data_IF_231656375969
#
_entry.id   IF_231656375969
#
_cell.length_a   1.000
_cell.length_b   1.000
_cell.length_c   1.000
_cell.angle_alpha   90.00
_cell.angle_beta   90.00
_cell.angle_gamma   90.00
#
_symmetry.space_group_name_H-M   'P 1'
#
loop_
_entity.id
_entity.type
_entity.pdbx_description
1 polymer ?
#
# COMPACT_ATOMS: atom_id res chain seq x y z
N UNK A 1 9.45 10.52 -3.02
CA UNK A 1 8.36 9.89 -3.18
C UNK A 1 7.68 9.26 -2.41
N UNK A 2 6.62 9.55 -2.48
CA UNK A 2 5.64 9.39 -1.32
C UNK A 2 5.48 7.46 -1.02
N UNK A 3 5.40 7.12 0.56
CA UNK A 3 5.05 5.69 0.52
C UNK A 3 4.01 4.78 -0.23
N UNK A 4 3.01 5.74 -0.09
CA UNK A 4 1.40 5.44 -0.87
C UNK A 4 1.77 5.49 -1.89
N UNK A 5 2.51 6.45 -3.18
CA UNK A 5 3.19 6.08 -4.15
C UNK A 5 3.70 4.58 -4.74
N UNK A 6 4.91 4.59 -3.39
CA UNK A 6 5.57 3.46 -3.49
C UNK A 6 4.68 2.11 -3.57
N UNK A 7 3.83 2.24 -3.03
CA UNK A 7 2.96 0.97 -2.46
C UNK A 7 1.77 0.40 -3.88
N UNK A 8 1.32 1.50 -4.37
CA UNK A 8 0.64 1.83 -5.50
C UNK A 8 1.43 1.46 -6.75
N UNK A 9 2.78 1.40 -6.64
CA UNK A 9 3.89 1.50 -7.87
C UNK A 9 3.92 -0.08 -7.50
N UNK A 10 4.44 -0.94 -6.80
CA UNK A 10 4.37 -2.50 -6.14
C UNK A 10 3.05 -2.96 -6.92
N UNK A 11 2.25 -2.33 -6.22
CA UNK A 11 0.83 -3.40 -6.47
C UNK A 11 0.43 -2.93 -8.32
N UNK A 12 0.43 -1.80 -8.68
CA UNK A 12 0.62 -2.16 -10.31
C UNK A 12 1.42 -2.85 -11.12
N UNK A 13 2.46 -2.69 -10.46
CA UNK A 13 3.91 -3.41 -11.65
C UNK A 13 3.82 -5.18 -10.84
N UNK A 14 3.00 -5.33 -9.80
CA UNK A 14 2.48 -6.77 -9.65
C UNK A 14 1.14 -7.42 -10.37
N UNK A 15 0.75 -6.49 -10.77
CA UNK A 15 -0.67 -6.66 -11.65
C UNK A 15 -0.53 -7.17 -12.96
N UNK A 16 0.22 -6.22 -13.43
CA UNK A 16 0.94 -6.03 -14.48
C UNK A 16 1.84 -7.15 -15.06
N UNK A 17 2.70 -7.57 -13.81
CA UNK A 17 3.42 -9.13 -14.50
C UNK A 17 2.53 -10.02 -13.95
N UNK A 18 1.38 -10.07 -13.07
CA UNK A 18 0.02 -11.14 -13.61
C UNK A 18 -0.17 -11.01 -14.78
N UNK A 19 -0.80 -10.60 -15.45
CA UNK A 19 -1.07 -9.95 -16.50
C UNK A 19 -0.37 -10.11 -17.26
N UNK A 20 0.71 -10.58 -17.84
CA UNK A 20 1.83 -10.50 -18.65
C UNK A 20 2.48 -12.39 -18.67
N UNK A 21 2.37 -12.68 -17.49
CA UNK A 21 2.17 -14.21 -17.16
C UNK A 21 1.16 -14.94 -17.37
N UNK A 22 0.03 -14.64 -17.48
CA UNK A 22 -1.58 -15.07 -17.51
C UNK A 22 -1.51 -15.27 -19.48
N UNK A 23 -1.00 -13.94 -19.82
CA UNK A 23 -0.87 -13.62 -21.45
C UNK A 23 0.09 -14.75 -21.90
N UNK A 24 1.05 -14.78 -21.04
CA UNK A 24 2.33 -15.34 -21.99
C UNK A 24 1.79 -17.00 -21.89
N UNK A 25 1.49 -17.56 -20.81
CA UNK A 25 0.29 -18.90 -20.01
C UNK A 25 -0.92 -19.25 -21.47
N UNK A 26 -1.22 -17.87 -21.79
CA UNK A 26 -2.41 -18.42 -22.74
C UNK A 26 -2.10 -18.69 -23.94
N UNK A 27 -0.87 -18.17 -24.39
CA UNK A 27 -0.64 -18.00 -26.04
C UNK A 27 0.03 -19.60 -25.62
N UNK A 28 1.19 -19.74 -24.87
CA UNK A 28 1.75 -21.43 -24.77
C UNK A 28 0.22 -22.23 -24.86
N UNK A 29 -0.58 -22.36 -24.36
CA UNK A 29 -1.64 -22.90 -24.12
C UNK A 29 -2.54 -23.08 -25.38
N UNK A 30 -2.38 -21.87 -25.74
CA UNK A 30 -2.91 -22.26 -27.09
C UNK A 30 -2.54 -22.94 -28.70
N UNK A 31 -1.34 -22.32 -28.70
CA UNK A 31 -0.34 -23.00 -28.96
C UNK A 31 -0.20 -24.34 -28.93
N UNK A 32 -0.75 -25.39 -28.23
CA UNK A 32 -0.43 -27.00 -27.77
C UNK A 32 -2.00 -26.92 -27.97
N UNK A 33 -3.00 -26.50 -28.17
CA UNK A 33 -4.15 -26.93 -28.22
C UNK A 33 -4.22 -26.61 -30.08
N UNK A 34 -3.69 -26.21 -30.71
CA UNK A 34 -3.44 -26.50 -31.82
C UNK A 34 -2.44 -27.67 -32.29
N UNK A 35 -1.68 -27.91 -32.08
CA UNK A 35 -0.71 -28.97 -32.43
C UNK A 35 -1.50 -30.12 -31.76
N UNK A 36 -2.25 -29.93 -30.78
CA UNK A 36 -2.89 -31.57 -30.40
C UNK A 36 -4.18 -31.70 -31.45
N UNK A 37 -4.73 -30.86 -32.08
CA UNK A 37 -5.80 -30.81 -33.19
C UNK A 37 -5.18 -31.31 -34.40
N UNK A 38 -4.82 -30.92 -34.53
CA UNK A 38 -3.65 -31.38 -35.54
C UNK A 38 -3.06 -33.02 -36.14
N UNK A 39 -2.47 -33.19 -34.11
CA UNK A 39 -2.13 -35.10 -33.86
C UNK A 39 -3.40 -35.70 -34.28
N UNK A 40 -4.48 -35.26 -33.78
CA UNK A 40 -6.29 -35.60 -33.17
C UNK A 40 -6.33 -35.86 -34.95
N UNK A 41 -6.59 -34.91 -35.64
CA UNK A 41 -6.93 -34.93 -37.53
C UNK A 41 -5.99 -36.42 -38.04
N UNK A 42 -4.93 -36.26 -37.80
CA UNK A 42 -3.61 -37.31 -38.54
C UNK A 42 -4.15 -38.70 -37.75
N UNK A 43 -4.75 -38.86 -36.44
CA UNK A 43 -4.71 -39.94 -36.22
C UNK A 43 -5.89 -40.57 -36.68
N UNK A 44 -6.96 -39.48 -37.00
CA UNK A 44 -8.57 -40.29 -37.42
C UNK A 44 -8.40 -40.19 -38.99
N UNK A 45 -7.58 -39.69 -39.84
CA UNK A 45 -6.87 -40.29 -40.98
C UNK A 45 -7.02 -41.34 -40.91
N UNK A 46 -5.60 -41.93 -40.15
CA UNK A 46 -5.05 -42.87 -40.25
C UNK A 46 -6.51 -44.24 -39.68
N UNK A 47 -6.47 -44.12 -38.79
CA UNK A 47 -7.71 -44.65 -38.53
C UNK A 47 -8.94 -45.15 -39.87
N UNK A 48 -9.51 -44.05 -40.52
CA UNK A 48 -10.30 -44.28 -41.47
C UNK A 48 -9.35 -44.54 -43.14
N UNK A 49 -7.73 -44.85 -42.88
CA UNK A 49 -7.44 -45.46 -43.99
C UNK A 49 -7.45 -46.78 -44.21
N UNK A 50 -7.24 -47.23 -42.12
CA UNK A 50 -7.20 -49.15 -42.50
C UNK A 50 -8.66 -48.97 -41.89
N UNK A 51 -9.80 -48.78 -42.18
CA UNK A 51 -10.52 -48.91 -41.96
C UNK A 51 -11.13 -49.24 -43.10
N UNK A 52 -10.96 -48.59 -44.11
CA UNK A 52 -11.22 -48.87 -45.68
C UNK A 52 -10.46 -49.73 -46.14
N UNK A 53 -9.14 -49.84 -45.68
CA UNK A 53 -8.53 -50.88 -46.57
C UNK A 53 -9.03 -52.59 -45.69
N UNK A 54 -9.46 -51.80 -44.40
CA UNK A 54 -10.25 -53.56 -44.04
C UNK A 54 -11.30 -53.99 -44.25
N UNK A 55 -12.27 -52.70 -44.93
CA UNK A 55 -13.61 -52.82 -45.81
C UNK A 55 -13.08 -53.93 -47.06
N UNK A 56 -12.37 -52.55 -47.79
CA UNK A 56 -12.06 -53.58 -48.90
C UNK A 56 -11.65 -54.90 -48.75
N UNK A 57 -10.72 -55.19 -48.45
CA UNK A 57 -10.00 -56.54 -48.03
C UNK A 57 -10.88 -57.46 -47.39
N UNK A 58 -11.97 -57.25 -46.63
CA UNK A 58 -12.79 -58.09 -46.45
C UNK A 58 -13.67 -59.07 -47.42
N UNK A 59 -14.22 -57.84 -48.37
CA UNK A 59 -15.43 -57.62 -49.57
C UNK A 59 -14.40 -59.05 -50.34
N UNK A 60 -12.81 -58.62 -50.82
CA UNK A 60 -11.93 -59.45 -51.68
C UNK A 60 -11.78 -60.86 -50.94
N UNK A 61 -11.90 -60.76 -49.70
CA UNK A 61 -11.94 -62.22 -49.16
C UNK A 61 -13.24 -63.15 -48.99
N UNK A 62 -14.37 -62.63 -48.96
CA UNK A 62 -16.04 -63.30 -49.60
C UNK A 62 -16.05 -63.95 -50.58
N UNK A 63 -16.98 -65.04 -50.25
CA UNK A 63 -16.56 -66.34 -51.54
C UNK A 63 -17.92 -65.57 -51.99
N UNK A 64 -17.68 -65.71 -53.30
CA UNK A 64 -18.18 -65.19 -54.42
C UNK A 64 -19.90 -65.80 -55.16
N UNK A 65 -19.87 -67.23 -53.98
CA UNK A 65 -20.54 -68.21 -54.56
C UNK A 65 -21.77 -67.74 -53.42
N UNK A 66 -21.77 -67.63 -52.49
CA UNK A 66 -22.78 -66.94 -51.10
C UNK A 66 -23.71 -65.77 -51.71
N UNK A 67 -25.04 -66.02 -51.38
CA UNK A 67 -25.78 -65.33 -51.21
C UNK A 67 -25.83 -63.64 -50.89
N UNK A 68 -24.89 -64.10 -49.39
CA UNK A 68 -24.65 -63.42 -48.48
C UNK A 68 -23.44 -61.73 -48.74
N UNK A 69 -22.64 -62.58 -50.53
CA UNK A 69 -22.06 -61.32 -51.01
C UNK A 69 -22.24 -60.20 -51.76
N UNK A 70 -23.72 -60.37 -52.33
CA UNK A 70 -24.20 -59.44 -52.90
C UNK A 70 -25.03 -58.11 -51.71
N UNK A 71 -25.21 -58.57 -51.09
CA UNK A 71 -25.59 -57.52 -49.59
C UNK A 71 -23.85 -57.08 -49.19
N UNK A 72 -23.17 -57.70 -48.90
CA UNK A 72 -21.53 -57.57 -48.24
C UNK A 72 -20.72 -56.67 -49.48
N UNK A 73 -21.33 -56.45 -50.23
CA UNK A 73 -20.74 -56.10 -51.37
C UNK A 73 -21.52 -54.37 -51.82
N UNK A 74 -22.37 -54.36 -51.56
CA UNK A 74 -23.87 -53.03 -51.57
C UNK A 74 -22.98 -52.60 -49.76
N UNK A 75 -22.94 -53.02 -48.82
CA UNK A 75 -22.95 -52.57 -47.86
C UNK A 75 -20.91 -52.07 -47.40
N UNK A 76 -20.05 -52.71 -48.02
CA UNK A 76 -18.88 -51.63 -48.20
C UNK A 76 -18.68 -50.85 -49.24
N UNK A 77 -20.04 -50.92 -50.14
CA UNK A 77 -19.47 -49.74 -51.31
C UNK A 77 -20.11 -48.55 -50.58
N UNK A 78 -21.01 -48.59 -49.50
CA UNK A 78 -21.55 -47.66 -48.85
C UNK A 78 -20.38 -47.27 -47.87
N UNK A 79 -20.16 -47.91 -47.50
CA UNK A 79 -19.07 -47.58 -46.05
C UNK A 79 -17.67 -46.89 -47.09
N UNK A 80 -17.44 -47.47 -48.01
CA UNK A 80 -16.24 -46.61 -48.83
C UNK A 80 -16.27 -45.81 -49.30
N UNK A 81 -17.81 -45.48 -49.46
CA UNK A 81 -18.06 -43.92 -49.90
C UNK A 81 -18.52 -42.88 -49.04
N UNK A 82 -18.69 -43.13 -47.79
CA UNK A 82 -18.79 -42.73 -46.53
C UNK A 82 -16.87 -42.24 -46.28
N UNK A 83 -16.66 -43.22 -46.13
CA UNK A 83 -15.13 -43.14 -45.75
C UNK A 83 -14.27 -42.35 -46.57
N UNK A 84 -14.54 -41.98 -47.90
CA UNK A 84 -14.38 -41.40 -49.09
C UNK A 84 -14.45 -39.74 -48.60
N UNK A 85 -15.67 -39.40 -48.37
CA UNK A 85 -16.02 -38.28 -47.58
C UNK A 85 -15.22 -37.73 -46.62
N UNK A 86 -14.87 -38.68 -45.66
CA UNK A 86 -14.21 -38.06 -44.60
C UNK A 86 -12.99 -38.33 -44.80
N UNK A 87 -11.94 -38.78 -45.85
CA UNK A 87 -10.88 -39.00 -46.05
C UNK A 87 -10.28 -37.92 -46.78
N UNK A 88 -11.04 -37.82 -47.84
CA UNK A 88 -10.16 -36.95 -48.93
C UNK A 88 -10.28 -35.56 -48.18
N UNK A 89 -10.97 -34.92 -47.46
CA UNK A 89 -10.91 -33.17 -46.91
C UNK A 89 -9.82 -33.79 -45.56
N UNK A 90 -9.46 -34.56 -44.80
CA UNK A 90 -8.63 -34.62 -43.96
C UNK A 90 -6.63 -35.06 -45.19
N UNK A 91 -7.00 -35.32 -46.22
CA UNK A 91 -5.61 -35.43 -47.26
C UNK A 91 -5.01 -34.37 -46.95
N UNK A 92 -3.80 -34.38 -47.15
CA UNK A 92 -2.85 -32.90 -47.94
C UNK A 92 -3.32 -32.53 -48.89
N UNK A 93 -3.26 -31.43 -49.15
CA UNK A 93 -3.80 -30.61 -50.76
C UNK A 93 -3.58 -31.40 -52.04
N UNK A 94 -2.14 -31.69 -51.76
CA UNK A 94 -1.08 -32.62 -52.95
C UNK A 94 -1.39 -33.70 -53.09
N UNK A 95 -2.23 -34.74 -52.34
CA UNK A 95 -2.30 -35.83 -52.19
C UNK A 95 -4.15 -36.09 -52.16
N UNK A 96 -4.98 -34.96 -52.35
CA UNK A 96 -6.31 -35.22 -52.06
C UNK A 96 -6.79 -35.72 -53.76
N UNK A 97 -6.65 -34.63 -54.69
CA UNK A 97 -6.64 -35.14 -56.13
C UNK A 97 -6.54 -36.36 -56.77
N UNK A 98 -5.20 -37.08 -56.60
CA UNK A 98 -4.02 -38.06 -57.21
C UNK A 98 -5.33 -39.26 -56.26
N UNK A 99 -5.15 -39.22 -55.10
CA UNK A 99 -5.78 -40.44 -53.93
C UNK A 99 -7.47 -40.86 -54.92
N UNK A 100 -7.99 -39.43 -54.76
CA UNK A 100 -9.47 -39.35 -54.60
C UNK A 100 -9.52 -39.93 -56.52
N UNK A 101 -8.91 -40.03 -57.30
CA UNK A 101 -9.14 -40.46 -58.44
C UNK A 101 -8.45 -41.46 -58.32
N UNK A 102 -7.59 -42.46 -58.07
CA UNK A 102 -7.59 -44.03 -57.90
C UNK A 102 -8.54 -44.52 -57.31
N UNK A 103 -8.96 -44.06 -56.36
CA UNK A 103 -9.99 -44.71 -55.64
C UNK A 103 -10.75 -44.87 -56.23
N UNK A 104 -11.77 -43.72 -56.66
CA UNK A 104 -12.66 -43.85 -57.27
C UNK A 104 -12.65 -44.88 -58.40
N UNK A 105 -11.56 -44.40 -59.08
CA UNK A 105 -11.45 -45.60 -60.70
C UNK A 105 -11.23 -46.78 -60.35
N UNK A 106 -10.33 -47.08 -59.45
CA UNK A 106 -9.97 -48.58 -59.19
C UNK A 106 -10.85 -49.55 -58.45
N UNK A 107 -11.93 -48.82 -57.67
CA UNK A 107 -12.93 -49.66 -56.64
C UNK A 107 -14.32 -49.52 -57.27
N UNK A 108 -14.28 -48.48 -58.45
CA UNK A 108 -15.56 -48.71 -58.99
C UNK A 108 -15.39 -49.82 -60.49
N UNK A 109 -13.70 -50.24 -60.97
CA UNK A 109 -13.52 -51.26 -61.38
C UNK A 109 -13.81 -52.57 -61.01
N UNK A 110 -13.47 -52.36 -59.73
CA UNK A 110 -13.40 -53.56 -58.96
C UNK A 110 -14.41 -54.32 -58.37
N UNK A 111 -15.80 -53.13 -58.06
CA UNK A 111 -17.40 -53.58 -58.21
C UNK A 111 -17.65 -53.99 -59.37
N UNK A 112 -17.65 -53.17 -60.65
CA UNK A 112 -18.42 -53.76 -61.54
C UNK A 112 -17.97 -55.29 -62.00
N UNK A 113 -16.73 -55.57 -61.78
CA UNK A 113 -16.13 -56.92 -62.22
C UNK A 113 -16.67 -57.53 -61.58
N UNK A 114 -16.66 -57.60 -59.49
CA UNK A 114 -17.07 -58.49 -58.92
C UNK A 114 -18.56 -58.37 -59.14
N UNK A 115 -19.53 -57.71 -59.44
CA UNK A 115 -20.24 -57.71 -60.24
C UNK A 115 -21.23 -58.78 -61.06
N UNK A 116 -19.99 -58.60 -62.69
CA UNK A 116 -20.52 -59.54 -63.33
C UNK A 116 -19.94 -60.94 -63.28
N UNK A 117 -19.06 -60.89 -61.86
CA UNK A 117 -18.69 -62.48 -61.46
C UNK A 117 -20.05 -63.07 -61.01
N UNK A 118 -20.67 -62.54 -60.36
CA UNK A 118 -21.75 -62.45 -59.60
C UNK A 118 -22.92 -63.21 -60.44
N UNK A 119 -22.81 -62.33 -61.75
CA UNK A 119 -24.44 -62.32 -63.22
C UNK A 119 -23.79 -64.12 -63.77
N UNK A 120 -22.13 -64.06 -63.79
CA UNK A 120 -21.85 -65.16 -64.31
C UNK A 120 -21.84 -66.30 -63.78
N UNK A 121 -22.04 -66.03 -61.98
CA UNK A 121 -21.57 -67.27 -61.45
C UNK A 121 -23.58 -68.09 -61.18
N UNK A 122 -24.48 -67.64 -61.95
CA UNK A 122 -25.65 -67.39 -62.14
C UNK A 122 -25.87 -68.59 -63.02
N UNK A 123 -25.02 -68.85 -64.35
CA UNK A 123 -25.08 -69.35 -65.62
C UNK A 123 -23.89 -69.97 -65.80
N UNK A 124 -22.67 -70.10 -65.10
CA UNK A 124 -21.73 -71.23 -65.04
C UNK A 124 -20.82 -70.68 -63.53
N UNK A 125 -20.80 -71.45 -62.97
CA UNK A 125 -20.23 -71.24 -61.91
C UNK A 125 -18.80 -71.79 -62.34
N UNK A 126 -17.95 -72.15 -62.75
CA UNK A 126 -16.44 -72.84 -62.85
C UNK A 126 -15.72 -71.20 -63.52
N UNK A 127 -16.65 -70.41 -64.40
CA UNK A 127 -15.89 -69.28 -65.15
C UNK A 127 -15.84 -68.07 -63.63
N UNK A 128 -17.01 -68.36 -62.95
CA UNK A 128 -17.01 -67.35 -61.85
C UNK A 128 -15.92 -67.22 -60.82
N UNK A 129 -15.49 -68.43 -60.55
CA UNK A 129 -14.56 -68.35 -59.21
C UNK A 129 -12.66 -67.79 -59.87
N UNK A 130 -12.51 -68.17 -61.29
CA UNK A 130 -11.08 -66.92 -60.92
C UNK A 130 -11.28 -65.26 -61.68
N UNK A 131 -12.88 -64.91 -61.63
CA UNK A 131 -12.89 -63.40 -61.68
C UNK A 131 -12.47 -62.59 -60.65
N UNK A 132 -12.88 -62.91 -59.61
CA UNK A 132 -12.74 -62.60 -58.02
C UNK A 132 -11.17 -62.28 -57.71
N UNK A 133 -10.56 -62.98 -58.01
CA UNK A 133 -9.15 -63.34 -58.08
C UNK A 133 -8.18 -62.47 -58.72
N UNK A 134 -8.71 -62.30 -59.90
CA UNK A 134 -8.33 -61.55 -61.26
C UNK A 134 -8.64 -60.31 -60.78
N UNK A 135 -9.61 -59.60 -60.74
CA UNK A 135 -10.01 -58.16 -60.05
C UNK A 135 -9.12 -57.59 -58.88
N UNK A 136 -8.89 -58.66 -57.59
CA UNK A 136 -8.40 -58.58 -56.60
C UNK A 136 -7.17 -57.92 -57.61
N UNK A 137 -6.26 -58.79 -57.95
CA UNK A 137 -5.16 -58.40 -58.17
C UNK A 137 -4.32 -57.55 -59.16
N UNK A 138 -5.64 -57.15 -59.85
CA UNK A 138 -5.74 -55.90 -61.04
C UNK A 138 -6.10 -54.35 -60.26
N UNK A 139 -6.85 -54.57 -59.58
CA UNK A 139 -7.58 -53.32 -59.02
C UNK A 139 -7.35 -53.28 -57.66
N UNK A 140 -7.43 -54.22 -56.67
CA UNK A 140 -7.09 -54.42 -55.72
C UNK A 140 -5.60 -53.95 -54.72
N UNK A 141 -4.90 -55.05 -55.35
CA UNK A 141 -3.48 -54.79 -54.98
C UNK A 141 -3.11 -53.29 -54.79
N UNK A 142 -3.12 -52.60 -56.42
CA UNK A 142 -2.60 -51.25 -56.62
C UNK A 142 -2.99 -50.34 -55.34
N UNK A 143 -4.22 -50.57 -55.37
CA UNK A 143 -4.98 -49.54 -54.22
C UNK A 143 -4.55 -49.86 -53.06
N UNK A 144 -4.53 -50.64 -52.56
CA UNK A 144 -3.88 -51.28 -51.15
C UNK A 144 -2.51 -50.62 -51.25
N UNK A 145 -1.34 -50.87 -51.76
CA UNK A 145 -0.50 -50.12 -51.98
C UNK A 145 -0.47 -48.57 -51.93
N UNK A 146 -1.49 -47.76 -52.44
CA UNK A 146 -1.04 -46.58 -52.55
C UNK A 146 -1.72 -46.00 -50.91
N UNK A 147 -2.80 -46.93 -51.13
CA UNK A 147 -3.41 -46.71 -49.01
C UNK A 147 -1.98 -46.75 -48.19
N UNK A 148 -1.13 -48.42 -48.36
CA UNK A 148 -0.03 -48.14 -47.47
C UNK A 148 1.01 -47.69 -47.61
N UNK A 149 1.22 -46.48 -48.65
CA UNK A 149 1.98 -45.65 -48.99
C UNK A 149 1.60 -44.43 -48.15
N UNK A 150 0.30 -44.10 -48.02
CA UNK A 150 -0.45 -42.74 -47.14
C UNK A 150 -0.48 -43.40 -45.98
N UNK A 151 -0.31 -43.91 -45.81
CA UNK A 151 -1.02 -44.91 -43.99
C UNK A 151 0.75 -44.75 -43.74
N UNK A 152 1.80 -44.61 -44.41
CA UNK A 152 3.40 -45.09 -43.86
C UNK A 152 3.92 -43.55 -43.84
N UNK A 153 3.23 -42.45 -44.96
CA UNK A 153 3.58 -41.32 -44.81
C UNK A 153 3.04 -40.61 -43.60
N UNK A 154 1.87 -41.25 -43.35
CA UNK A 154 0.78 -40.21 -41.59
C UNK A 154 1.96 -40.97 -40.73
N UNK A 155 2.21 -42.27 -40.69
CA UNK A 155 2.84 -42.82 -39.46
C UNK A 155 3.94 -42.40 -39.44
N UNK A 156 5.05 -41.71 -40.09
CA UNK A 156 6.15 -40.94 -40.25
C UNK A 156 6.00 -39.70 -39.64
N UNK A 157 4.65 -39.14 -40.04
CA UNK A 157 4.29 -37.37 -39.65
C UNK A 157 3.97 -37.58 -37.96
N UNK A 158 3.35 -38.33 -37.98
CA UNK A 158 3.20 -38.65 -36.41
C UNK A 158 4.18 -39.00 -35.25
N UNK A 159 5.10 -39.83 -35.73
CA UNK A 159 6.36 -39.84 -35.00
C UNK A 159 7.19 -38.69 -35.04
N UNK A 160 7.30 -37.89 -36.21
CA UNK A 160 7.77 -36.57 -35.93
C UNK A 160 6.95 -35.25 -34.82
N UNK A 161 5.64 -35.54 -35.14
CA UNK A 161 5.09 -35.09 -34.38
C UNK A 161 4.37 -35.14 -33.00
N UNK A 162 4.94 -36.16 -33.17
CA UNK A 162 4.96 -37.13 -31.14
C UNK A 162 5.96 -36.83 -30.66
N UNK A 163 7.32 -36.66 -31.06
CA UNK A 163 8.73 -36.16 -30.98
C UNK A 163 8.65 -35.12 -30.65
N UNK A 164 8.69 -33.93 -31.33
CA UNK A 164 8.06 -32.76 -31.21
C UNK A 164 7.23 -32.37 -30.22
N UNK A 165 6.07 -32.79 -29.79
CA UNK A 165 5.06 -32.61 -28.86
C UNK A 165 5.98 -33.11 -27.49
N UNK A 166 7.01 -34.17 -27.45
CA UNK A 166 7.46 -34.84 -25.90
C UNK A 166 8.24 -33.59 -25.35
N UNK A 167 9.44 -33.11 -26.84
CA UNK A 167 10.36 -31.84 -26.79
C UNK A 167 9.44 -30.70 -26.39
N UNK A 168 8.33 -30.39 -26.78
CA UNK A 168 7.93 -29.46 -26.65
C UNK A 168 7.05 -29.38 -25.26
N UNK A 169 6.35 -30.11 -24.76
CA UNK A 169 5.92 -30.57 -23.36
C UNK A 169 7.24 -30.57 -22.53
N UNK A 170 8.37 -31.21 -22.54
CA UNK A 170 9.70 -30.60 -21.61
C UNK A 170 10.14 -29.22 -21.66
N UNK A 171 10.01 -28.78 -22.73
CA UNK A 171 10.26 -26.93 -22.80
C UNK A 171 8.87 -25.82 -22.20
N UNK A 172 7.68 -26.73 -21.90
CA UNK A 172 6.47 -26.37 -22.15
C UNK A 172 7.01 -25.74 -20.65
N UNK A 173 7.41 -26.47 -19.71
CA UNK A 173 7.42 -26.81 -18.17
C UNK A 173 8.31 -25.52 -17.60
N UNK A 174 9.09 -25.45 -18.20
CA UNK A 174 10.47 -24.26 -18.36
C UNK A 174 10.47 -22.90 -19.05
N UNK A 175 9.46 -22.87 -19.76
CA UNK A 175 9.11 -21.57 -20.02
C UNK A 175 7.31 -21.33 -20.02
N UNK A 176 6.38 -22.15 -18.66
CA UNK A 176 5.78 -21.65 -17.99
C UNK A 176 6.30 -21.58 -16.60
N UNK A 177 6.61 -22.31 -15.95
CA UNK A 177 7.19 -22.01 -14.72
C UNK A 177 8.51 -20.77 -14.19
N UNK A 178 8.99 -21.01 -15.23
CA UNK A 178 10.25 -20.53 -15.83
C UNK A 178 10.13 -18.64 -15.26
N UNK A 179 9.14 -18.03 -15.98
CA UNK A 179 8.40 -16.50 -16.17
C UNK A 179 7.94 -16.62 -14.66
N UNK A 180 6.89 -17.45 -14.45
CA UNK A 180 6.52 -17.51 -13.27
C UNK A 180 7.01 -17.24 -12.12
N UNK A 181 8.10 -17.94 -11.73
CA UNK A 181 9.12 -18.22 -10.61
C UNK A 181 9.99 -16.67 -10.72
N UNK A 182 10.56 -16.34 -11.90
CA UNK A 182 11.09 -15.17 -12.28
C UNK A 182 10.16 -13.83 -11.57
N UNK A 183 9.07 -13.36 -12.41
CA UNK A 183 8.58 -12.56 -11.64
C UNK A 183 7.79 -12.43 -10.24
N UNK A 184 7.33 -13.82 -9.73
CA UNK A 184 7.17 -14.15 -8.59
C UNK A 184 8.89 -13.33 -7.69
N UNK A 185 9.78 -13.76 -7.91
CA UNK A 185 10.92 -13.76 -7.29
C UNK A 185 11.54 -12.11 -7.31
N UNK A 186 11.12 -11.32 -8.47
CA UNK A 186 11.26 -10.37 -8.36
C UNK A 186 10.28 -9.14 -7.20
N UNK A 187 9.26 -9.52 -7.62
CA UNK A 187 8.02 -8.98 -6.81
C UNK A 187 8.60 -9.39 -5.63
N UNK A 188 8.98 -10.66 -4.75
CA UNK A 188 9.52 -10.67 -3.16
C UNK A 188 10.51 -10.22 -2.84
N UNK A 189 11.71 -9.55 -4.02
CA UNK A 189 12.94 -9.02 -3.36
C UNK A 189 12.36 -7.43 -3.69
N UNK A 190 11.64 -7.13 -4.06
CA UNK A 190 10.93 -5.52 -4.13
C UNK A 190 10.32 -5.36 -3.12
N UNK A 191 9.43 -6.22 -2.69
CA UNK A 191 8.43 -6.13 -1.14
C UNK A 191 9.78 -6.61 0.02
N UNK A 192 10.52 -7.48 -0.23
CA UNK A 192 11.52 -7.01 1.11
C UNK A 192 12.15 -6.29 0.95
N UNK A 193 12.65 -5.87 -0.09
CA UNK A 193 13.40 -4.32 0.41
C UNK A 193 12.99 -3.28 0.94
N UNK A 194 11.34 -2.68 -0.17
CA UNK A 194 10.44 -1.88 0.63
C UNK A 194 10.29 -2.40 2.14
N UNK A 195 9.97 -3.38 2.86
CA UNK A 195 9.92 -3.98 3.79
C UNK A 195 10.91 -3.49 5.05
N UNK A 196 12.21 -3.66 4.84
CA UNK A 196 13.98 -3.85 5.26
C UNK A 196 13.64 -2.06 5.39
N UNK A 197 13.73 -1.75 4.48
CA UNK A 197 13.97 -0.22 4.58
C UNK A 197 12.90 0.64 5.20
N UNK A 198 11.28 0.33 5.75
CA UNK A 198 9.88 0.64 6.02
C UNK A 198 10.58 0.53 7.47
N UNK A 199 10.94 -0.86 7.68
CA UNK A 199 11.08 -1.32 9.07
C UNK A 199 12.41 -0.43 10.00
N UNK A 200 13.49 -0.59 9.06
CA UNK A 200 14.79 0.66 9.42
C UNK A 200 14.39 1.75 10.01
N UNK A 201 13.54 2.32 8.94
CA UNK A 201 12.77 3.65 9.26
C UNK A 201 11.90 3.52 10.64
N UNK A 202 11.46 3.28 10.65
CA UNK A 202 9.90 3.10 11.31
C UNK A 202 11.08 2.80 13.13
N UNK A 203 12.27 1.73 13.03
CA UNK A 203 12.92 1.65 14.32
C UNK A 203 13.42 3.55 14.33
N UNK A 204 14.27 3.60 13.76
CA UNK A 204 15.02 5.33 13.42
C UNK A 204 14.20 6.30 14.56
N UNK A 205 12.80 5.94 13.97
CA UNK A 205 11.59 7.24 14.73
C UNK A 205 11.34 6.84 16.07
N UNK A 206 10.86 5.50 16.46
CA UNK A 206 10.54 4.52 17.52
C UNK A 206 11.97 5.08 18.86
N UNK A 207 13.08 4.66 18.37
CA UNK A 207 14.35 5.19 19.04
C UNK A 207 14.52 6.61 19.41
N UNK A 208 14.22 7.82 18.43
CA UNK A 208 14.36 9.34 18.63
C UNK A 208 13.28 9.39 19.79
N UNK A 209 11.92 9.21 19.51
CA UNK A 209 10.84 9.11 20.13
C UNK A 209 11.41 8.73 21.56
N UNK A 210 11.60 7.61 21.81
CA UNK A 210 12.42 6.82 23.30
C UNK A 210 13.48 7.96 24.01
N UNK A 211 14.26 8.94 23.04
CA UNK A 211 14.63 9.87 23.86
C UNK A 211 14.37 10.65 24.24
N UNK A 212 13.11 11.54 23.41
CA UNK A 212 12.14 12.50 23.67
C UNK A 212 11.29 11.85 24.65
N UNK A 213 11.14 11.06 24.88
CA UNK A 213 9.81 10.59 26.41
C UNK A 213 11.21 10.45 27.52
N UNK A 214 12.26 9.69 27.36
CA UNK A 214 13.57 9.59 28.50
C UNK A 214 13.45 11.17 28.80
N UNK A 215 12.91 12.23 28.10
CA UNK A 215 13.16 14.03 28.64
C UNK A 215 14.47 14.65 27.94
N UNK A 216 14.87 13.83 26.87
CA UNK A 216 16.15 14.35 25.91
C UNK A 216 15.09 15.19 24.70
N UNK A 217 14.92 16.25 25.17
CA UNK A 217 13.86 17.59 24.80
C UNK A 217 14.99 18.20 23.59
N UNK A 218 16.34 17.85 23.08
CA UNK A 218 17.03 18.41 22.49
C UNK A 218 16.89 17.07 21.17
N UNK A 219 16.61 15.94 21.61
CA UNK A 219 16.41 14.99 20.39
C UNK A 219 15.34 15.65 19.42
N UNK A 220 16.10 15.09 18.22
CA UNK A 220 14.63 15.33 16.71
C UNK A 220 14.61 13.92 16.48
N UNK A 221 13.54 14.11 15.53
CA UNK A 221 12.79 12.87 14.92
C UNK A 221 14.03 13.15 13.29
N UNK A 222 14.48 12.16 12.32
CA UNK A 222 15.02 12.36 11.55
C UNK A 222 13.95 12.48 10.25
N UNK A 223 14.20 14.03 9.92
CA UNK A 223 13.67 14.30 8.55
C UNK A 223 14.01 13.98 7.35
N UNK A 224 15.05 13.31 7.16
CA UNK A 224 15.82 13.37 5.55
C UNK A 224 15.36 12.37 4.53
N UNK A 225 13.50 12.69 4.96
CA UNK A 225 12.82 11.41 4.19
C UNK A 225 11.73 12.69 3.85
N UNK A 226 11.57 12.25 1.78
CA UNK A 226 10.42 13.25 1.50
C UNK A 226 9.19 12.55 1.42
N UNK A 227 9.64 11.63 2.01
CA UNK A 227 7.99 10.57 2.28
C UNK A 227 7.17 10.89 3.73
N UNK A 228 6.30 10.34 4.02
CA UNK A 228 4.90 10.84 4.92
C UNK A 228 5.78 10.70 6.14
N UNK A 229 6.40 9.62 6.30
CA UNK A 229 6.87 9.92 7.84
C UNK A 229 8.20 10.27 7.87
N UNK A 230 8.85 10.85 6.81
CA UNK A 230 9.86 12.16 6.91
C UNK A 230 8.66 13.92 7.32
N UNK A 231 7.72 13.90 6.45
CA UNK A 231 6.68 15.01 6.95
C UNK A 231 5.90 14.73 8.34
N UNK A 232 5.90 13.73 8.53
CA UNK A 232 5.18 13.25 10.13
C UNK A 232 6.04 13.82 11.20
N UNK A 233 7.98 13.29 11.34
CA UNK A 233 9.16 14.00 11.47
C UNK A 233 9.19 14.90 11.54
N UNK A 234 8.54 15.99 10.74
CA UNK A 234 8.33 17.33 10.80
C UNK A 234 7.66 18.21 11.72
N UNK A 235 6.86 17.64 11.31
CA UNK A 235 5.17 18.26 12.19
C UNK A 235 5.99 18.07 13.30
N UNK A 236 5.72 16.98 13.91
CA UNK A 236 6.50 16.24 15.42
C UNK A 236 7.73 17.25 15.68
N UNK A 237 9.08 17.43 15.36
CA UNK A 237 9.81 18.13 15.18
C UNK A 237 9.12 20.03 15.59
N UNK A 238 8.83 20.56 14.70
CA UNK A 238 7.92 21.51 14.86
C UNK A 238 7.04 22.01 16.04
N UNK A 239 6.30 20.71 16.59
CA UNK A 239 5.86 20.48 17.93
C UNK A 239 6.37 20.99 19.17
N UNK A 240 7.49 20.17 19.03
CA UNK A 240 8.51 19.93 19.99
C UNK A 240 9.62 21.62 20.12
N UNK A 241 9.33 22.13 19.06
CA UNK A 241 10.25 23.51 19.04
C UNK A 241 8.91 24.59 19.96
N UNK A 242 7.95 24.41 19.43
CA UNK A 242 6.70 25.08 20.52
C UNK A 242 6.86 24.93 21.50
N UNK A 243 6.44 23.88 22.24
CA UNK A 243 6.82 23.50 23.33
C UNK A 243 8.02 23.55 24.19
N UNK A 244 9.48 23.83 23.54
CA UNK A 244 10.50 24.14 24.16
C UNK A 244 10.27 26.36 24.23
N UNK A 245 9.48 26.43 23.15
CA UNK A 245 9.68 27.90 23.44
C UNK A 245 8.93 28.44 24.70
N UNK A 246 7.45 27.32 24.65
CA UNK A 246 6.69 27.43 25.99
C UNK A 246 7.00 27.33 27.53
N UNK A 247 7.77 26.57 27.24
CA UNK A 247 8.89 26.09 28.53
C UNK A 247 9.52 27.04 28.66
N UNK A 248 10.30 27.63 27.49
CA UNK A 248 10.96 28.96 27.66
C UNK A 248 10.60 30.65 28.74
N UNK A 249 9.37 30.56 27.98
CA UNK A 249 8.83 31.38 28.42
C UNK A 249 8.13 31.60 29.88
N UNK A 250 7.69 29.88 30.29
CA UNK A 250 7.52 29.62 31.65
C UNK A 250 8.64 29.90 32.80
N UNK A 251 9.64 29.47 32.37
CA UNK A 251 10.83 29.90 32.94
C UNK A 251 11.14 30.84 33.33
N UNK A 252 11.16 31.81 32.03
CA UNK A 252 11.84 33.19 32.28
C UNK A 252 10.61 33.94 33.49
N UNK A 253 9.20 33.51 33.20
CA UNK A 253 8.09 34.02 33.79
C UNK A 253 8.17 33.47 35.11
N UNK A 254 8.91 32.33 35.71
CA UNK A 254 9.14 32.03 37.06
C UNK A 254 10.31 32.92 38.04
N UNK A 255 11.28 33.02 37.21
CA UNK A 255 12.62 33.37 37.38
C UNK A 255 11.64 35.17 37.87
N UNK A 256 11.32 36.04 36.96
CA UNK A 256 10.71 36.72 36.65
C UNK A 256 9.58 37.13 38.20
N UNK A 257 8.56 35.77 38.46
CA UNK A 257 7.77 36.15 39.65
C UNK A 257 8.21 35.97 40.77
N UNK A 258 9.40 35.21 41.03
CA UNK A 258 10.41 35.17 42.11
C UNK A 258 11.16 36.53 42.56
N UNK A 259 11.76 37.28 41.70
CA UNK A 259 11.97 38.36 41.57
C UNK A 259 10.88 39.52 42.38
N UNK A 260 9.80 39.39 41.60
CA UNK A 260 8.83 40.27 42.16
C UNK A 260 8.57 39.92 43.71
N UNK A 261 8.36 38.86 43.85
CA UNK A 261 8.34 38.05 45.36
C UNK A 261 9.71 38.41 46.36
N UNK A 262 10.51 38.37 45.93
CA UNK A 262 11.68 39.50 47.02
C UNK A 262 11.50 40.90 46.93
N UNK A 263 10.78 41.78 46.22
CA UNK A 263 10.50 42.76 46.24
C UNK A 263 9.67 43.45 46.85
N UNK A 264 8.37 42.51 46.68
CA UNK A 264 7.48 42.70 47.88
C UNK A 264 7.77 42.21 49.38
N UNK A 265 8.63 41.77 49.48
CA UNK A 265 9.18 41.24 50.89
C UNK A 265 10.13 42.25 51.49
N UNK A 266 11.13 42.66 50.42
CA UNK A 266 11.65 44.13 50.92
C UNK A 266 10.77 45.39 50.74
N UNK A 267 9.39 45.17 50.47
CA UNK A 267 8.67 46.64 50.56
C UNK A 267 8.10 46.10 52.01
N UNK A 268 7.28 45.03 52.30
CA UNK A 268 6.67 44.41 53.25
C UNK A 268 7.96 45.34 54.89
N UNK A 269 9.28 44.54 54.57
CA UNK A 269 10.01 44.98 55.29
C UNK A 269 10.44 46.96 55.73
N UNK A 270 10.37 47.31 54.86
CA UNK A 270 10.15 48.93 54.77
C UNK A 270 9.16 49.35 55.40
N UNK A 271 7.63 49.19 55.13
CA UNK A 271 6.50 49.35 55.54
C UNK A 271 6.98 48.95 57.44
N UNK A 272 6.92 47.44 57.79
CA UNK A 272 7.21 47.39 59.38
C UNK A 272 7.99 48.78 60.12
N UNK A 273 9.42 48.82 59.24
CA UNK A 273 9.83 49.74 59.58
C UNK A 273 9.67 51.44 60.04
N UNK A 274 8.53 51.35 58.62
CA UNK A 274 8.24 52.93 58.45
C UNK A 274 6.75 52.90 59.91
N UNK A 275 6.10 51.71 60.08
CA UNK A 275 5.05 51.30 60.83
C UNK A 275 5.66 51.61 62.30
N UNK A 276 6.73 51.52 62.87
CA UNK A 276 7.32 51.56 63.89
C UNK A 276 7.90 52.77 64.33
N UNK A 277 8.53 53.48 63.53
CA UNK A 277 8.69 55.05 63.55
C UNK A 277 7.55 56.14 63.86
N UNK A 278 6.66 55.47 62.85
CA UNK A 278 4.92 56.35 63.26
C UNK A 278 4.59 55.96 64.94
N UNK A 279 4.63 54.58 64.90
CA UNK A 279 4.50 54.40 66.95
C UNK A 279 5.31 55.68 67.42
N UNK A 280 6.33 55.60 67.21
CA UNK A 280 7.58 55.86 68.05
C UNK A 280 6.52 57.82 68.38
N UNK A 281 6.51 58.24 66.97
CA UNK A 281 5.97 59.52 66.63
C UNK A 281 4.85 60.04 67.45
N UNK A 282 3.76 58.43 67.09
CA UNK A 282 2.41 58.89 68.34
C UNK A 282 2.82 59.02 69.83
N UNK A 283 3.91 57.86 70.18
CA UNK A 283 4.17 58.24 71.67
C UNK A 283 4.86 59.51 71.79
N UNK A 284 5.94 60.50 71.47
CA UNK A 284 5.83 61.31 71.05
C UNK A 284 5.13 62.66 71.32
N UNK A 285 3.96 62.43 70.29
CA UNK A 285 2.85 63.05 69.94
C UNK A 285 2.49 63.44 72.02
N UNK A 286 1.93 61.79 72.60
CA UNK A 286 1.26 61.55 73.41
C UNK A 286 1.86 62.53 74.57
N UNK A 287 3.18 62.27 74.44
CA UNK A 287 4.35 62.62 75.80
C UNK A 287 4.08 64.34 75.48
N UNK A 288 3.86 65.15 74.64
CA UNK A 288 3.22 66.51 74.26
C UNK A 288 2.66 66.73 74.60
N UNK A 289 1.37 65.89 74.05
CA UNK A 289 -0.03 66.32 74.78
C UNK A 289 -0.41 65.93 76.24
N UNK A 290 0.25 65.09 77.32
CA UNK A 290 0.14 64.82 78.46
C UNK A 290 1.09 66.30 78.93
N UNK A 291 2.62 67.07 78.57
CA UNK A 291 2.88 67.91 78.98
C UNK A 291 2.30 69.17 78.65
N UNK A 292 1.48 69.40 77.48
CA UNK A 292 0.81 70.41 77.55
C UNK A 292 -0.93 70.73 78.26
N UNK A 293 -1.15 68.96 78.54
CA UNK A 293 -2.01 68.93 79.49
C UNK A 293 -1.57 69.70 80.75
N UNK A 294 -0.10 69.34 81.43
CA UNK A 294 -0.31 69.56 82.48
C UNK A 294 0.68 71.57 82.60
N UNK A 295 0.85 71.86 81.12
CA UNK A 295 1.29 73.33 81.52
C UNK A 295 0.07 73.85 80.84
N UNK A 296 -0.92 73.33 81.08
CA UNK A 296 -2.31 74.05 81.05
C UNK A 296 -3.16 73.92 82.03
N UNK A 297 -2.93 72.90 83.07
CA UNK A 297 -3.14 73.03 84.49
C UNK A 297 -2.26 74.13 85.46
N UNK A 298 -1.42 74.02 85.09
CA UNK A 298 0.06 74.80 85.87
C UNK A 298 -0.88 75.99 85.89
N UNK A 299 -0.82 76.68 84.46
CA UNK A 299 -0.95 78.24 83.61
C UNK A 299 -2.87 78.52 84.52
N UNK A 300 -3.53 77.52 84.71
CA UNK A 300 -5.01 77.88 85.51
C UNK A 300 -4.59 77.80 87.00
N UNK A 301 -3.88 77.39 87.53
CA UNK A 301 -3.79 77.64 88.70
C UNK A 301 -2.34 78.63 88.94
N UNK A 302 -1.79 78.61 88.50
CA UNK A 302 -1.04 80.55 88.52
C UNK A 302 -2.09 82.03 88.32
N UNK A 303 -3.42 81.91 87.54
CA UNK A 303 -4.03 83.08 87.42
C UNK A 303 -5.02 83.06 88.72
N UNK A 304 -5.10 81.80 89.47
CA UNK A 304 -5.67 82.04 90.48
C UNK A 304 -4.89 82.81 91.78
N UNK A 305 -3.63 83.43 91.63
CA UNK A 305 -2.91 84.29 92.80
C UNK A 305 -3.14 85.78 91.97
N UNK A 306 -3.16 86.56 92.73
CA UNK A 306 -3.39 87.85 92.12
C UNK A 306 -2.22 88.71 92.81
N UNK A 307 -0.67 88.48 92.10
CA UNK A 307 0.22 89.43 92.38
C UNK A 307 1.52 89.77 91.34
N UNK A 308 0.96 90.63 90.71
CA UNK A 308 2.31 91.45 90.12
C UNK A 308 3.07 90.65 89.46
N UNK A 309 2.35 90.62 87.77
CA UNK A 309 3.25 89.90 87.02
C UNK A 309 4.37 91.21 86.22
N UNK A 310 5.44 90.90 86.29
CA UNK A 310 6.53 91.60 85.57
C UNK A 310 6.35 91.84 84.18
N UNK A 311 5.91 92.63 83.52
CA UNK A 311 5.35 92.92 82.35
C UNK A 311 6.51 92.03 81.42
N UNK A 312 7.76 91.77 82.05
CA UNK A 312 9.15 91.61 81.06
C UNK A 312 9.15 89.31 80.94
N UNK A 313 8.47 89.18 82.35
CA UNK A 313 8.55 87.59 82.38
C UNK A 313 7.42 87.33 81.57
N UNK A 314 6.83 88.15 81.69
CA UNK A 314 4.94 87.32 80.51
C UNK A 314 5.64 87.71 78.96
N UNK A 315 6.50 88.70 78.43
CA UNK A 315 7.05 88.80 77.40
C UNK A 315 7.52 87.74 77.01
N UNK A 316 9.02 87.66 77.91
CA UNK A 316 9.64 86.01 78.03
C UNK A 316 9.01 84.69 77.69
N UNK A 317 8.03 84.48 78.31
CA UNK A 317 7.36 83.10 78.30
C UNK A 317 6.35 83.27 77.18
N UNK A 318 6.12 84.54 76.27
CA UNK A 318 4.94 84.82 75.19
C UNK A 318 6.24 84.21 74.42
N UNK A 319 7.19 84.98 74.15
CA UNK A 319 7.71 84.60 73.28
C UNK A 319 9.08 83.44 72.77
N UNK A 320 8.77 82.96 74.17
CA UNK A 320 9.03 81.11 74.08
C UNK A 320 7.64 80.04 74.11
N UNK A 321 6.81 80.88 73.62
CA UNK A 321 5.35 79.90 73.63
C UNK A 321 5.35 80.09 72.06
N UNK A 322 5.21 81.69 71.69
CA UNK A 322 5.26 82.10 69.92
C UNK A 322 6.44 81.25 69.45
N UNK A 323 7.72 80.84 69.68
CA UNK A 323 8.63 79.93 69.05
C UNK A 323 7.92 78.67 69.36
N UNK A 324 7.22 77.84 70.30
CA UNK A 324 6.85 76.69 70.51
C UNK A 324 5.72 76.59 69.20
N UNK A 325 4.80 77.59 69.10
CA UNK A 325 3.60 77.71 68.50
C UNK A 325 4.24 77.75 67.20
N UNK A 326 5.42 77.86 66.35
CA UNK A 326 5.56 78.30 65.07
C UNK A 326 6.54 76.81 65.15
N UNK A 327 7.33 76.24 65.92
CA UNK A 327 7.63 74.77 65.66
C UNK A 327 6.60 73.62 65.35
N UNK A 328 5.49 73.87 66.32
CA UNK A 328 4.17 73.18 66.10
C UNK A 328 3.58 73.45 64.34
N UNK A 329 3.73 74.20 64.24
CA UNK A 329 2.96 75.17 62.73
C UNK A 329 4.01 74.43 61.45
N UNK A 330 5.54 74.38 61.88
CA UNK A 330 5.83 73.57 60.95
C UNK A 330 5.94 72.27 60.74
N UNK A 331 5.48 71.30 62.07
CA UNK A 331 5.51 70.13 62.34
C UNK A 331 4.34 69.38 61.39
N UNK A 332 3.08 70.32 61.90
CA UNK A 332 1.68 70.27 61.27
C UNK A 332 1.72 71.05 59.64
N UNK A 333 2.77 71.58 58.83
CA UNK A 333 2.66 71.55 57.72
C UNK A 333 3.64 70.41 57.06
N UNK A 334 4.66 70.12 57.93
CA UNK A 334 5.58 68.49 57.76
C UNK A 334 4.44 67.47 57.15
N UNK A 335 3.50 67.37 58.43
CA UNK A 335 2.64 66.36 58.55
C UNK A 335 1.51 66.31 57.36
N UNK A 336 1.20 67.57 56.54
CA UNK A 336 0.23 68.25 55.55
C UNK A 336 1.01 67.76 54.31
N UNK A 337 2.03 68.01 54.05
CA UNK A 337 3.32 67.68 53.06
C UNK A 337 3.41 66.14 52.99
N UNK A 338 3.06 64.93 54.15
CA UNK A 338 3.41 63.46 54.53
C UNK A 338 2.24 63.19 53.48
N UNK A 339 0.76 63.84 54.50
CA UNK A 339 -0.49 63.13 53.66
C UNK A 339 -0.37 63.74 52.27
N UNK A 340 -0.05 64.16 51.72
CA UNK A 340 -0.08 64.75 50.01
C UNK A 340 0.42 63.46 49.49
N UNK A 341 1.91 63.85 50.01
CA UNK A 341 2.29 62.33 49.58
C UNK A 341 1.95 60.92 49.87
N UNK A 342 1.37 60.80 50.61
CA UNK A 342 0.81 59.57 51.30
C UNK A 342 -0.55 58.97 49.25
N UNK A 343 -1.34 60.46 49.43
CA UNK A 343 -2.33 60.38 48.76
C UNK A 343 -1.73 60.13 47.15
N UNK A 344 -0.51 61.01 46.84
CA UNK A 344 0.50 60.36 45.73
C UNK A 344 0.25 59.67 45.44
N UNK A 345 0.84 58.56 46.67
CA UNK A 345 1.25 57.03 46.35
C UNK A 345 0.36 56.46 46.46
N UNK A 346 -0.92 56.73 47.34
CA UNK A 346 -2.17 55.70 47.04
C UNK A 346 -2.81 55.73 45.49
N UNK A 347 -2.56 57.20 44.89
CA UNK A 347 -2.79 57.63 43.73
C UNK A 347 -2.14 55.94 42.57
N UNK A 348 -0.82 56.29 42.95
CA UNK A 348 0.18 55.48 41.86
C UNK A 348 -0.28 54.14 42.15
N UNK A 349 -0.66 54.13 43.34
CA UNK A 349 -0.62 51.95 43.13
C UNK A 349 -2.21 51.82 43.13
N UNK A 350 -2.71 52.58 42.95
CA UNK A 350 -4.63 52.41 42.35
C UNK A 350 -4.69 52.65 40.56
N UNK A 351 -3.38 53.25 40.16
CA UNK A 351 -3.14 53.03 38.37
C UNK A 351 -2.17 51.93 38.03
N UNK A 352 -1.35 51.45 39.02
CA UNK A 352 -0.60 49.88 39.12
C UNK A 352 -1.45 48.72 38.88
N UNK A 353 -2.51 48.93 39.71
CA UNK A 353 -2.97 47.94 40.24
C UNK A 353 -4.39 47.88 38.86
#
# INVERSE_FOLDING_TARGET
MTLVKRLWLTIAFTLLSLVLALSLTGVQLYSLTQQFEQYRQRQALSAHLNELKAAMLSLARADPMLDSTTRQLADTSRQVNQLREEILPALPAAAREPFGQVLAQRWDAFTRQISSALKIAETSPEDALNIPDAAYKMHMLPLIETIDQQLQAEHNGLAVVEADMQATVGRLLFAILGPLVLVGTVVVLLQLAAARTLKNRILMICQAADRIAAGNTAARLPDSSKDELGQAAQHVNLALDKLLEVMQDVHVSAIHSEGQSQQVLELTTRVVEQTRQQIQYGEQSQQVAQLLAGLTADLLQQSQQPTGITLERLQGKLESTVRELQKLGRAIDDIGSLGLRIRDMAEQSSLLA
#
